data_IF_120675649816
#
_entry.id   IF_120675649816
#
_cell.length_a   1.000
_cell.length_b   1.000
_cell.length_c   1.000
_cell.angle_alpha   90.00
_cell.angle_beta   90.00
_cell.angle_gamma   90.00
#
_symmetry.space_group_name_H-M   'P 1'
#
loop_
_entity.id
_entity.type
_entity.pdbx_description
1 polymer ?
#
# COMPACT_ATOMS: atom_id res chain seq x y z
N UNK A 1 -15.23 18.67 27.42
CA UNK A 1 -14.03 18.81 26.83
C UNK A 1 -14.19 18.20 25.41
N UNK A 2 -13.83 19.30 24.95
CA UNK A 2 -14.26 19.65 23.28
C UNK A 2 -13.60 18.04 22.22
N UNK A 3 -14.80 18.01 21.66
CA UNK A 3 -14.87 16.76 20.59
C UNK A 3 -13.95 16.99 19.50
N UNK A 4 -12.69 17.11 19.80
CA UNK A 4 -11.77 17.30 18.57
C UNK A 4 -11.70 15.70 17.94
N UNK A 5 -12.51 15.26 16.90
CA UNK A 5 -12.37 14.44 16.02
C UNK A 5 -10.62 14.28 15.65
N UNK A 6 -10.11 13.60 15.92
CA UNK A 6 -8.66 13.57 15.15
C UNK A 6 -8.78 13.71 13.85
N UNK A 7 -8.77 15.25 13.09
CA UNK A 7 -8.92 15.01 11.55
C UNK A 7 -7.02 14.60 10.93
N UNK A 8 -6.94 13.82 10.30
CA UNK A 8 -5.75 13.54 9.28
C UNK A 8 -5.36 12.33 10.03
N UNK A 9 -6.50 11.12 10.33
CA UNK A 9 -6.34 9.57 10.61
C UNK A 9 -5.66 9.16 9.06
N UNK A 10 -4.39 8.07 9.72
CA UNK A 10 -3.97 6.82 8.96
C UNK A 10 -4.05 5.70 9.83
N UNK A 11 -4.62 4.72 8.58
CA UNK A 11 -4.81 3.48 9.68
C UNK A 11 -3.89 2.27 8.30
N UNK A 12 -3.72 1.32 9.01
CA UNK A 12 -2.35 0.06 8.38
C UNK A 12 -3.15 -1.09 9.09
N UNK A 13 -3.56 -2.19 8.28
CA UNK A 13 -3.95 -3.11 7.95
C UNK A 13 -2.91 -4.12 7.69
N UNK A 14 -2.21 -5.13 8.68
CA UNK A 14 -1.50 -6.54 8.32
C UNK A 14 -2.57 -7.71 8.32
N UNK A 15 -2.76 -8.38 7.32
CA UNK A 15 -3.60 -9.53 7.21
C UNK A 15 -2.62 -11.10 6.85
N UNK A 16 -2.15 -11.02 8.58
CA UNK A 16 -1.13 -11.94 8.28
C UNK A 16 -1.53 -13.87 8.24
N UNK A 17 -0.91 -14.33 8.28
CA UNK A 17 -1.56 -16.12 8.21
C UNK A 17 -1.95 -16.43 9.78
N UNK A 18 -0.52 -15.98 10.97
CA UNK A 18 -0.80 -16.24 11.83
C UNK A 18 -1.85 -14.57 13.16
N UNK A 19 -1.95 -13.71 12.06
CA UNK A 19 -2.97 -12.81 12.91
C UNK A 19 -3.47 -11.78 12.43
N UNK A 20 -4.17 -11.20 12.65
CA UNK A 20 -4.67 -9.51 11.37
C UNK A 20 -4.33 -8.52 12.52
N UNK A 21 -3.78 -7.37 11.98
CA UNK A 21 -3.34 -6.49 12.78
C UNK A 21 -3.74 -5.18 12.17
N UNK A 22 -4.76 -4.05 13.17
CA UNK A 22 -4.99 -2.99 13.09
C UNK A 22 -4.13 -2.03 13.61
N UNK A 23 -3.70 -0.73 12.98
CA UNK A 23 -2.94 0.45 13.47
C UNK A 23 -3.47 1.73 13.22
N UNK A 24 -4.05 2.43 13.78
CA UNK A 24 -4.71 3.62 13.71
C UNK A 24 -3.84 4.88 14.66
N UNK A 25 -2.93 5.63 13.45
CA UNK A 25 -2.07 6.73 13.92
C UNK A 25 -3.09 8.05 13.22
N UNK A 26 -2.64 9.39 14.33
CA UNK A 26 -3.23 10.62 13.84
C UNK A 26 -1.57 11.00 14.02
N UNK A 27 -2.08 11.88 12.61
CA UNK A 27 -0.75 12.47 12.27
C UNK A 27 -0.81 14.22 12.90
N UNK A 28 -0.35 14.36 13.54
CA UNK A 28 0.10 16.05 14.02
C UNK A 28 0.36 17.37 13.26
N UNK A 29 0.25 18.49 13.34
CA UNK A 29 0.66 19.53 12.85
C UNK A 29 1.94 19.17 12.27
N UNK A 30 2.99 18.80 12.64
CA UNK A 30 4.01 18.69 12.58
C UNK A 30 4.51 17.25 11.61
N UNK A 31 3.40 16.91 11.38
CA UNK A 31 3.70 15.39 10.63
C UNK A 31 4.32 14.68 11.20
N UNK A 32 4.17 14.29 11.90
CA UNK A 32 4.65 13.28 13.11
C UNK A 32 2.90 11.93 13.60
N UNK A 33 3.71 10.76 13.24
CA UNK A 33 2.93 10.09 13.52
C UNK A 33 2.41 9.52 14.90
N UNK A 34 1.47 9.93 15.68
CA UNK A 34 0.95 8.79 16.71
C UNK A 34 0.48 7.92 16.60
N UNK A 35 0.51 6.74 17.30
CA UNK A 35 -0.27 5.69 17.39
C UNK A 35 -1.54 5.87 18.22
N UNK A 36 -3.18 5.90 17.99
CA UNK A 36 -3.93 6.43 18.88
C UNK A 36 -5.14 5.26 19.47
N UNK A 37 -4.69 3.80 18.28
CA UNK A 37 -5.38 2.54 18.56
C UNK A 37 -4.73 1.63 17.98
N UNK A 38 -4.62 0.27 18.43
CA UNK A 38 -4.46 -1.10 18.15
C UNK A 38 -5.15 -2.18 18.27
N UNK A 39 -5.85 -2.67 17.20
CA UNK A 39 -6.46 -4.00 17.30
C UNK A 39 -5.73 -5.38 17.05
N UNK A 40 -5.54 -6.53 17.13
CA UNK A 40 -5.15 -7.65 16.91
C UNK A 40 -6.19 -9.01 17.18
N UNK A 41 -5.83 -9.80 16.21
CA UNK A 41 -7.00 -10.99 16.16
C UNK A 41 -6.77 -12.32 15.26
N UNK A 42 -6.36 -13.14 15.72
CA UNK A 42 -5.65 -14.16 15.66
C UNK A 42 -6.73 -14.90 14.22
N UNK A 43 -5.67 -15.20 13.23
CA UNK A 43 -6.21 -15.33 11.63
C UNK A 43 -6.37 -16.84 11.65
N UNK A 44 -7.54 -17.62 11.04
CA UNK A 44 -8.03 -18.46 10.68
C UNK A 44 -8.01 -18.70 9.39
N UNK A 45 -8.49 -18.13 8.37
CA UNK A 45 -9.06 -17.69 7.14
C UNK A 45 -7.59 -18.15 6.38
N UNK A 46 -6.72 -17.33 6.29
CA UNK A 46 -5.64 -17.61 6.10
C UNK A 46 -4.71 -18.97 5.88
N UNK A 47 -3.45 -18.85 5.25
CA UNK A 47 -3.03 -20.40 5.37
C UNK A 47 -1.79 -19.83 4.00
N UNK A 48 -0.32 -19.22 4.73
CA UNK A 48 0.73 -19.65 4.03
C UNK A 48 0.39 -18.26 2.76
N UNK A 49 0.28 -17.09 3.31
CA UNK A 49 -0.31 -16.02 2.84
C UNK A 49 -1.63 -16.07 1.40
N UNK A 50 -2.22 -17.50 1.83
CA UNK A 50 -3.31 -17.52 0.70
C UNK A 50 -4.97 -17.57 2.00
N UNK A 51 -5.63 -16.86 1.54
CA UNK A 51 -7.18 -16.60 1.73
C UNK A 51 -7.78 -18.55 1.42
N UNK A 52 -8.06 -19.36 2.41
CA UNK A 52 -8.90 -20.47 2.17
C UNK A 52 -10.08 -20.63 2.94
N UNK A 53 -10.76 -19.68 3.90
CA UNK A 53 -11.40 -19.40 4.04
C UNK A 53 -12.06 -17.86 4.50
N UNK A 54 -12.91 -17.54 3.40
CA UNK A 54 -13.23 -15.78 3.52
C UNK A 54 -13.50 -15.51 4.39
N UNK A 55 -14.94 -15.99 5.30
CA UNK A 55 -15.92 -15.69 6.21
C UNK A 55 -14.73 -15.40 7.64
N UNK A 56 -13.90 -16.19 7.74
CA UNK A 56 -12.64 -16.26 8.89
C UNK A 56 -11.99 -15.04 8.91
N UNK A 57 -11.56 -15.34 7.12
CA UNK A 57 -10.89 -13.71 7.00
C UNK A 57 -11.52 -12.42 7.51
N UNK A 58 -12.59 -12.32 6.53
CA UNK A 58 -13.43 -11.04 7.10
C UNK A 58 -13.57 -10.78 8.69
N UNK A 59 -14.24 -12.20 9.29
CA UNK A 59 -14.28 -12.10 10.87
C UNK A 59 -13.16 -11.52 11.61
N UNK A 60 -11.70 -12.05 10.98
CA UNK A 60 -10.67 -11.50 12.04
C UNK A 60 -9.97 -10.02 11.59
N UNK A 61 -10.92 -10.06 10.52
CA UNK A 61 -10.22 -8.44 10.15
C UNK A 61 -11.78 -7.52 10.80
N UNK A 62 -12.53 -7.59 10.91
CA UNK A 62 -13.73 -6.95 11.32
C UNK A 62 -13.15 -6.77 13.18
N UNK A 63 -13.05 -8.03 13.44
CA UNK A 63 -11.99 -7.84 14.66
C UNK A 63 -11.33 -7.02 15.28
N UNK A 64 -10.20 -7.20 14.46
CA UNK A 64 -8.80 -6.25 14.75
C UNK A 64 -9.05 -4.49 14.48
N UNK A 65 -10.05 -4.03 13.68
CA UNK A 65 -10.67 -3.02 13.06
C UNK A 65 -11.60 -2.76 14.62
N UNK A 66 -12.25 -3.02 15.14
CA UNK A 66 -13.07 -3.03 15.87
C UNK A 66 -12.58 -2.58 17.25
N UNK A 67 -11.24 -3.34 17.50
CA UNK A 67 -10.68 -3.15 18.90
C UNK A 67 -9.69 -2.29 18.45
N UNK A 68 -9.21 -1.61 17.34
CA UNK A 68 -8.58 -0.48 16.78
C UNK A 68 -9.60 0.77 17.37
N UNK A 69 -10.19 0.47 17.11
CA UNK A 69 -11.76 2.08 16.62
C UNK A 69 -11.66 2.47 17.89
N UNK A 70 -12.34 1.19 18.89
CA UNK A 70 -12.31 1.18 19.95
C UNK A 70 -11.49 1.79 21.14
N UNK A 71 -9.99 1.20 20.77
CA UNK A 71 -9.32 1.87 21.81
C UNK A 71 -9.01 3.68 21.56
N UNK A 72 -8.81 3.71 19.58
CA UNK A 72 -8.99 5.42 19.37
C UNK A 72 -10.02 5.99 19.78
N UNK A 73 -10.94 5.93 19.76
CA UNK A 73 -12.21 6.44 19.66
C UNK A 73 -12.49 7.00 18.32
N UNK A 74 -12.66 6.63 17.26
CA UNK A 74 -12.18 6.96 16.26
C UNK A 74 -12.82 5.48 15.54
N UNK A 75 -13.62 6.14 14.33
CA UNK A 75 -14.14 5.22 12.92
C UNK A 75 -13.13 5.71 11.63
N UNK A 76 -12.78 4.90 11.36
CA UNK A 76 -11.95 4.81 9.92
C UNK A 76 -12.94 4.12 8.61
N UNK A 77 -12.54 5.04 7.38
CA UNK A 77 -13.43 4.91 6.34
C UNK A 77 -12.37 4.34 5.19
N UNK A 78 -11.08 4.12 5.57
CA UNK A 78 -10.13 3.93 4.28
C UNK A 78 -8.78 2.57 5.42
N UNK A 79 -8.05 1.87 4.74
CA UNK A 79 -6.76 1.59 5.13
C UNK A 79 -5.96 1.50 4.24
N UNK A 80 -4.67 1.24 4.63
CA UNK A 80 -3.50 0.91 4.25
C UNK A 80 -3.05 -0.31 4.17
N UNK A 81 -3.24 -1.54 3.26
CA UNK A 81 -3.16 -2.88 3.66
C UNK A 81 -1.77 -3.36 2.99
N UNK A 82 -1.03 -4.17 3.93
CA UNK A 82 0.07 -4.64 3.59
C UNK A 82 -0.58 -5.63 2.44
N UNK A 83 0.58 -5.99 1.04
CA UNK A 83 0.14 -7.47 0.31
C UNK A 83 1.90 -7.93 0.59
N UNK A 84 2.16 -9.10 1.18
CA UNK A 84 3.16 -10.18 0.86
C UNK A 84 2.86 -11.54 0.71
N UNK A 85 3.83 -12.16 0.21
CA UNK A 85 3.43 -13.68 -0.10
C UNK A 85 4.14 -14.05 -1.45
N UNK A 86 4.24 -15.53 -1.81
CA UNK A 86 4.86 -16.25 -3.01
C UNK A 86 3.75 -15.70 -4.10
N UNK A 87 2.93 -15.13 -4.17
CA UNK A 87 1.72 -14.71 -5.09
C UNK A 87 2.33 -13.09 -5.73
N UNK A 88 3.73 -12.38 -4.99
CA UNK A 88 3.81 -11.09 -5.46
C UNK A 88 5.42 -11.53 -6.27
N UNK A 89 5.33 -10.84 -7.30
CA UNK A 89 6.41 -10.64 -7.83
C UNK A 89 7.31 -9.40 -8.49
N UNK A 90 8.22 -9.75 -8.48
CA UNK A 90 8.67 -7.89 -9.49
C UNK A 90 9.54 -8.41 -10.57
N UNK A 91 9.18 -7.45 -11.52
CA UNK A 91 9.81 -7.72 -12.97
C UNK A 91 10.89 -5.91 -13.17
N UNK A 92 12.11 -6.20 -13.62
CA UNK A 92 12.53 -4.80 -13.76
C UNK A 92 12.23 -4.63 -15.60
N UNK A 93 11.94 -3.73 -16.02
CA UNK A 93 11.52 -2.98 -17.20
C UNK A 93 12.14 -1.72 -17.82
N UNK A 94 12.44 -1.57 -18.71
CA UNK A 94 13.04 -0.01 -19.42
C UNK A 94 12.30 0.36 -20.68
N UNK A 95 12.11 1.80 -20.61
CA UNK A 95 10.79 2.25 -21.17
C UNK A 95 11.99 2.97 -21.79
N UNK A 96 11.94 3.61 -23.73
CA UNK A 96 12.84 4.94 -23.96
C UNK A 96 11.65 5.67 -24.66
N UNK A 97 11.90 6.84 -24.39
CA UNK A 97 10.88 8.15 -25.16
C UNK A 97 11.85 8.65 -25.52
N UNK A 98 11.65 9.50 -26.90
CA UNK A 98 12.22 10.79 -27.53
C UNK A 98 11.92 12.14 -27.13
N UNK A 99 12.88 13.18 -26.10
CA UNK A 99 12.95 14.31 -25.72
C UNK A 99 12.83 15.41 -27.03
N UNK A 100 11.82 16.06 -27.14
CA UNK A 100 12.07 17.06 -28.33
C UNK A 100 12.70 18.35 -28.33
N UNK A 101 12.39 18.99 -27.25
CA UNK A 101 13.15 20.38 -26.67
C UNK A 101 14.15 20.47 -26.08
N UNK A 102 15.04 19.74 -26.39
CA UNK A 102 16.14 19.61 -25.02
C UNK A 102 16.53 19.40 -23.75
N UNK A 103 15.48 19.72 -22.96
CA UNK A 103 15.20 19.91 -21.72
C UNK A 103 14.03 18.63 -21.82
N UNK A 104 14.18 17.70 -20.46
CA UNK A 104 13.40 16.72 -20.02
C UNK A 104 12.17 17.49 -19.11
N UNK A 105 11.07 17.54 -19.93
CA UNK A 105 9.47 18.27 -19.06
C UNK A 105 9.22 16.95 -18.27
N UNK A 106 8.39 17.03 -17.60
CA UNK A 106 7.34 16.08 -16.64
C UNK A 106 6.70 14.87 -17.37
N UNK A 107 6.09 15.73 -18.59
CA UNK A 107 5.51 14.55 -19.81
C UNK A 107 6.11 13.72 -19.88
N UNK A 108 7.65 13.91 -20.35
CA UNK A 108 8.85 12.47 -20.88
C UNK A 108 8.72 11.73 -19.53
N UNK A 109 8.89 12.05 -18.29
CA UNK A 109 8.83 11.53 -17.38
C UNK A 109 7.61 9.97 -17.28
N UNK A 110 6.82 10.86 -17.37
CA UNK A 110 5.11 10.01 -17.17
C UNK A 110 5.00 9.31 -18.35
N UNK A 111 5.90 9.46 -19.80
CA UNK A 111 5.69 8.59 -21.22
C UNK A 111 6.82 7.76 -20.95
N UNK A 112 7.52 7.80 -20.14
CA UNK A 112 9.06 6.92 -19.90
C UNK A 112 8.35 5.78 -18.88
N UNK A 113 8.11 6.20 -17.61
CA UNK A 113 7.42 5.50 -16.83
C UNK A 113 5.89 4.51 -17.58
N UNK A 114 5.04 5.13 -18.19
CA UNK A 114 4.32 4.26 -18.94
C UNK A 114 4.98 3.50 -20.04
N UNK A 115 6.01 3.64 -21.24
CA UNK A 115 6.40 2.98 -21.89
C UNK A 115 7.53 2.10 -20.84
N UNK A 116 8.31 1.74 -19.86
CA UNK A 116 8.50 0.79 -19.02
C UNK A 116 7.82 -0.38 -18.60
N UNK A 117 6.49 0.50 -18.01
CA UNK A 117 5.25 -0.50 -17.77
C UNK A 117 4.24 -1.07 -18.78
N UNK A 118 4.83 -1.04 -20.10
CA UNK A 118 4.02 -1.79 -21.00
C UNK A 118 4.97 -3.07 -21.04
N UNK A 119 4.91 -3.67 -20.43
CA UNK A 119 5.28 -5.32 -20.39
C UNK A 119 4.31 -6.00 -20.65
N UNK A 120 4.45 -7.47 -21.44
CA UNK A 120 3.42 -8.25 -21.57
C UNK A 120 3.64 -9.14 -19.77
N UNK A 121 2.70 -8.86 -19.17
CA UNK A 121 2.08 -9.61 -18.33
C UNK A 121 1.46 -11.27 -18.41
N UNK A 122 1.26 -11.64 -17.76
CA UNK A 122 0.51 -12.88 -17.79
C UNK A 122 -0.89 -12.55 -17.32
N UNK A 123 -2.11 -13.12 -18.13
CA UNK A 123 -3.70 -12.46 -18.44
C UNK A 123 -4.07 -12.68 -16.37
N UNK A 124 -3.79 -13.62 -15.77
CA UNK A 124 -3.46 -13.65 -14.58
C UNK A 124 -3.28 -12.48 -13.35
N UNK A 125 -2.11 -12.03 -13.78
CA UNK A 125 -1.88 -10.70 -13.10
C UNK A 125 -1.90 -9.80 -13.44
N UNK A 126 -1.58 -8.75 -12.19
CA UNK A 126 -1.99 -7.05 -12.49
C UNK A 126 -0.91 -6.47 -11.60
N UNK A 127 -0.33 -5.69 -12.36
CA UNK A 127 0.64 -4.04 -11.82
C UNK A 127 0.52 -3.45 -10.26
N UNK A 128 0.77 -4.14 -9.43
CA UNK A 128 0.60 -3.32 -8.04
C UNK A 128 0.85 -2.11 -7.87
N UNK A 129 1.89 -2.28 -8.48
CA UNK A 129 3.16 -1.04 -8.07
C UNK A 129 4.13 -0.66 -9.28
N UNK A 130 4.78 0.42 -9.70
CA UNK A 130 5.93 0.72 -10.55
C UNK A 130 7.29 1.63 -9.81
N UNK A 131 7.85 1.45 -9.85
CA UNK A 131 9.28 2.14 -8.86
C UNK A 131 10.47 2.06 -10.11
N UNK A 132 10.48 3.82 -10.38
CA UNK A 132 11.20 4.02 -10.64
C UNK A 132 12.78 4.15 -10.37
N UNK A 133 13.59 3.39 -11.02
CA UNK A 133 14.76 3.18 -10.15
C UNK A 133 15.80 4.49 -10.59
N UNK A 134 16.34 4.47 -11.95
CA UNK A 134 17.04 5.31 -12.57
C UNK A 134 16.59 6.34 -14.08
N UNK A 135 17.53 6.91 -14.17
CA UNK A 135 16.70 7.51 -15.46
C UNK A 135 18.08 7.60 -16.57
N UNK A 136 18.18 7.72 -18.03
CA UNK A 136 19.11 7.49 -18.25
C UNK A 136 19.19 8.70 -19.65
N UNK A 137 19.63 9.48 -19.60
CA UNK A 137 20.09 10.44 -20.72
C UNK A 137 21.17 10.48 -21.73
N UNK A 138 21.30 10.25 -23.06
CA UNK A 138 22.09 9.75 -23.75
C UNK A 138 23.84 9.39 -23.19
N UNK A 139 23.30 7.83 -22.94
CA UNK A 139 24.11 7.38 -22.01
C UNK A 139 24.63 7.50 -20.80
N UNK A 140 24.33 8.51 -20.40
CA UNK A 140 24.73 9.13 -19.32
C UNK A 140 23.92 9.38 -18.33
N UNK A 141 24.54 8.50 -17.24
CA UNK A 141 24.06 8.09 -15.70
C UNK A 141 23.35 9.51 -15.10
N UNK A 142 22.38 9.61 -14.41
CA UNK A 142 22.12 10.93 -13.63
C UNK A 142 21.48 10.60 -12.36
#
# INVERSE_FOLDING_TARGET
>A
MSNEKYENLIAALDIGTSKVIAVIGHINSEGLTEIIGIGMHHSTGLKKGVVVNIEATVESIQRAIEDAELMSGCSISSVHAGIAGSHIKSLNSHGIVAIHDGEVQPVDVDRVIDAARAVAIPADQEILHVLPQEYIIDEQEG
#
